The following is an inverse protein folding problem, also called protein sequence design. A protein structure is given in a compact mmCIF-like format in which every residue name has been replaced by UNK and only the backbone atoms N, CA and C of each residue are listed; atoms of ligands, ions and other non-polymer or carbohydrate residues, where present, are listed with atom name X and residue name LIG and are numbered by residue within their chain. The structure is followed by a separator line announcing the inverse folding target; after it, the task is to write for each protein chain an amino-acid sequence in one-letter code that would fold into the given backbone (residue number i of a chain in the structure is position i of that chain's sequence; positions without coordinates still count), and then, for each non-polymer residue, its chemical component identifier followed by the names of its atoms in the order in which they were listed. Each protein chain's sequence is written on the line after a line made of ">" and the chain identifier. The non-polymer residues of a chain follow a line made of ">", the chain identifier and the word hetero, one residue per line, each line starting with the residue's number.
data_IF_458092895453
#
_entry.id   IF_458092895453
#
_cell.length_a   1.000
_cell.length_b   1.000
_cell.length_c   1.000
_cell.angle_alpha   90.00
_cell.angle_beta   90.00
_cell.angle_gamma   90.00
#
_symmetry.space_group_name_H-M   'P 1'
#
loop_
_entity.id
_entity.type
_entity.pdbx_description
1 polymer ?
#
# COMPACT_ATOMS: atom_id res chain seq x y z
N UNK A 1 -10.79 21.45 -12.34
CA UNK A 1 -11.21 22.28 -11.23
C UNK A 1 -12.68 23.03 -10.70
N UNK A 2 -13.61 22.79 -10.37
CA UNK A 2 -14.70 23.64 -10.27
C UNK A 2 -14.74 24.63 -9.05
N UNK A 3 -14.48 25.73 -9.16
CA UNK A 3 -14.53 26.62 -8.28
C UNK A 3 -15.36 27.58 -8.06
N UNK A 4 -16.03 27.45 -6.67
CA UNK A 4 -17.46 28.26 -6.04
C UNK A 4 -16.97 29.41 -5.40
N UNK A 5 -17.22 30.57 -5.82
CA UNK A 5 -17.06 31.80 -5.36
C UNK A 5 -17.75 31.93 -4.08
N UNK A 6 -17.20 32.32 -2.81
CA UNK A 6 -18.63 32.02 -1.20
C UNK A 6 -18.02 33.58 -1.13
N UNK A 7 -19.01 34.22 -0.71
CA UNK A 7 -19.07 35.39 -0.44
C UNK A 7 -18.65 35.35 1.59
N UNK A 8 -17.49 36.43 2.03
CA UNK A 8 -16.70 36.09 3.08
C UNK A 8 -17.59 37.09 4.51
N UNK A 9 -17.75 36.98 5.40
CA UNK A 9 -18.42 38.41 6.41
C UNK A 9 -17.07 38.90 7.10
N UNK A 10 -17.31 39.90 7.53
CA UNK A 10 -16.39 41.09 7.92
C UNK A 10 -16.02 42.28 7.08
N UNK A 11 -15.50 43.74 7.54
CA UNK A 11 -15.47 44.47 6.79
C UNK A 11 -13.69 44.06 6.15
N UNK A 12 -13.06 43.70 7.04
CA UNK A 12 -11.52 43.58 6.27
C UNK A 12 -11.05 42.65 5.81
N UNK A 13 -12.13 41.22 6.01
CA UNK A 13 -11.68 40.08 5.41
C UNK A 13 -11.50 39.75 3.62
N UNK A 14 -11.90 41.15 2.80
CA UNK A 14 -11.66 41.13 1.37
C UNK A 14 -13.23 40.64 0.91
N UNK A 15 -14.04 40.62 1.57
CA UNK A 15 -15.43 40.01 0.68
C UNK A 15 -15.66 38.42 0.14
N UNK A 16 -14.47 37.44 -0.60
CA UNK A 16 -15.05 36.59 -1.18
C UNK A 16 -13.62 35.54 -1.06
N UNK A 17 -13.84 34.54 -0.98
CA UNK A 17 -13.06 32.95 -1.42
C UNK A 17 -13.61 32.67 -2.74
N UNK A 18 -12.45 32.59 -3.44
CA UNK A 18 -12.53 31.02 -4.29
C UNK A 18 -12.06 29.69 -3.67
N UNK A 19 -13.65 28.74 -3.17
CA UNK A 19 -13.33 27.64 -2.66
C UNK A 19 -13.32 26.72 -3.97
N UNK A 20 -12.80 25.70 -3.21
CA UNK A 20 -13.53 23.94 -4.71
C UNK A 20 -14.54 23.49 -3.93
N UNK A 21 -15.45 23.50 -4.70
CA UNK A 21 -16.58 22.49 -5.23
C UNK A 21 -16.78 21.15 -4.32
N UNK A 22 -15.98 20.89 -4.85
CA UNK A 22 -15.20 19.55 -4.46
C UNK A 22 -14.11 19.16 -3.95
N UNK A 23 -13.55 19.11 -2.78
CA UNK A 23 -12.16 18.87 -2.26
C UNK A 23 -11.84 17.29 -2.72
N UNK A 24 -11.05 16.91 -3.10
CA UNK A 24 -10.29 15.44 -3.81
C UNK A 24 -9.79 15.26 -2.51
N UNK A 25 -10.22 13.76 -1.85
CA UNK A 25 -9.72 12.88 -0.82
C UNK A 25 -8.31 13.11 -0.92
N UNK A 26 -7.36 13.07 0.14
CA UNK A 26 -5.83 13.14 -0.05
C UNK A 26 -6.23 11.20 -0.48
N UNK A 27 -5.35 11.29 -1.57
CA UNK A 27 -5.52 9.83 -1.68
C UNK A 27 -4.56 9.13 -0.27
N UNK A 28 -5.14 8.74 0.62
CA UNK A 28 -3.68 7.54 1.88
C UNK A 28 -3.33 6.73 0.68
N UNK A 29 -2.24 6.46 0.25
CA UNK A 29 -1.90 5.01 -0.74
C UNK A 29 -2.39 4.34 -0.03
N UNK A 30 -3.49 3.73 -0.61
CA UNK A 30 -3.86 1.82 -0.66
C UNK A 30 -2.48 1.18 -0.12
N UNK A 31 -2.63 0.15 0.74
CA UNK A 31 -2.00 -1.07 0.80
C UNK A 31 -1.84 -1.89 -0.30
N UNK A 32 -1.55 -1.52 -1.37
CA UNK A 32 -1.82 -2.39 -2.43
C UNK A 32 -0.88 -3.35 -2.81
N UNK A 33 -0.80 -4.57 -2.20
CA UNK A 33 0.06 -5.65 -2.08
C UNK A 33 0.75 -5.77 -3.19
N UNK A 34 1.88 -4.61 -3.67
CA UNK A 34 2.54 -5.15 -4.75
C UNK A 34 3.45 -6.71 -4.71
N UNK A 35 3.06 -6.87 -5.51
CA UNK A 35 3.85 -8.25 -5.71
C UNK A 35 5.55 -8.33 -5.83
N UNK A 36 6.30 -8.53 -4.61
CA UNK A 36 7.72 -8.64 -4.76
C UNK A 36 8.53 -9.13 -5.36
N UNK A 37 9.56 -9.11 -6.21
CA UNK A 37 10.49 -9.79 -6.95
C UNK A 37 11.06 -10.53 -5.95
N UNK A 38 11.10 -11.77 -6.98
CA UNK A 38 11.91 -12.83 -5.52
C UNK A 38 13.57 -12.70 -5.93
N UNK A 39 14.48 -12.95 -4.70
CA UNK A 39 15.63 -13.27 -4.92
C UNK A 39 16.21 -14.28 -5.87
N UNK A 40 17.13 -14.47 -6.66
CA UNK A 40 17.36 -15.69 -7.55
C UNK A 40 17.43 -16.53 -6.84
N UNK A 41 17.98 -16.81 -5.41
CA UNK A 41 18.25 -18.30 -5.11
C UNK A 41 17.08 -18.91 -4.60
N UNK A 42 15.90 -18.07 -4.65
CA UNK A 42 14.70 -18.63 -4.21
C UNK A 42 13.69 -19.51 -5.48
N UNK A 43 14.45 -20.60 -5.53
CA UNK A 43 13.85 -21.36 -6.74
C UNK A 43 12.82 -22.30 -5.82
N UNK A 44 11.72 -22.77 -7.09
CA UNK A 44 10.77 -24.00 -6.68
C UNK A 44 11.42 -25.89 -5.96
N UNK A 45 11.42 -26.34 -4.84
CA UNK A 45 12.14 -27.11 -4.59
C UNK A 45 13.61 -26.63 -3.52
N UNK A 46 14.06 -25.33 -3.10
CA UNK A 46 14.65 -24.51 -2.34
C UNK A 46 14.45 -24.69 -0.88
N UNK A 47 15.15 -25.33 0.08
CA UNK A 47 14.80 -25.14 1.48
C UNK A 47 14.90 -24.31 1.91
N UNK A 48 14.46 -23.41 2.72
CA UNK A 48 14.24 -22.10 3.51
C UNK A 48 14.43 -22.45 5.08
N UNK A 49 15.03 -21.73 5.64
CA UNK A 49 15.08 -22.13 7.34
C UNK A 49 14.25 -20.93 7.56
N UNK A 50 12.66 -20.98 8.75
CA UNK A 50 12.21 -20.12 8.89
C UNK A 50 12.80 -18.95 9.91
N UNK A 51 13.07 -18.32 10.13
CA UNK A 51 13.96 -17.60 11.14
C UNK A 51 12.76 -16.77 12.50
N UNK A 52 11.25 -16.64 12.09
CA UNK A 52 10.58 -16.34 13.26
C UNK A 52 9.51 -17.43 13.07
N UNK A 53 8.42 -17.14 13.60
CA UNK A 53 7.09 -18.11 14.14
C UNK A 53 7.50 -19.11 14.74
N UNK A 54 6.22 -19.98 15.02
CA UNK A 54 6.27 -20.81 15.48
C UNK A 54 6.99 -22.15 14.90
N UNK A 55 7.36 -22.39 13.89
CA UNK A 55 8.22 -22.88 13.22
C UNK A 55 9.99 -22.66 12.89
N UNK A 56 10.57 -21.80 13.76
CA UNK A 56 11.49 -21.17 13.36
C UNK A 56 12.55 -22.06 13.63
N UNK A 57 13.82 -22.25 13.02
CA UNK A 57 14.74 -23.42 13.00
C UNK A 57 13.93 -24.59 12.00
N UNK A 58 13.00 -24.72 11.72
CA UNK A 58 13.12 -25.49 10.99
C UNK A 58 12.96 -25.33 9.29
N UNK A 59 13.62 -26.46 8.57
CA UNK A 59 14.00 -26.77 7.14
C UNK A 59 12.67 -26.41 6.37
N UNK A 60 11.93 -25.88 5.76
CA UNK A 60 10.33 -26.07 5.24
C UNK A 60 11.17 -26.31 3.32
N UNK A 61 10.53 -26.37 2.94
CA UNK A 61 10.59 -26.83 0.92
C UNK A 61 9.47 -25.44 0.21
N UNK A 62 10.41 -24.62 -0.49
CA UNK A 62 9.75 -23.61 -1.47
C UNK A 62 8.76 -24.49 -2.66
N UNK A 63 7.62 -23.90 -2.18
CA UNK A 63 6.50 -24.57 -3.97
C UNK A 63 6.78 -23.12 -4.70
N UNK A 64 5.69 -22.04 -4.48
CA UNK A 64 5.77 -20.90 -4.94
C UNK A 64 5.42 -20.05 -4.40
N UNK A 65 5.35 -18.77 -5.07
CA UNK A 65 5.39 -17.17 -4.46
C UNK A 65 3.49 -17.03 -4.91
N UNK A 66 2.73 -16.42 -3.83
CA UNK A 66 1.40 -16.53 -4.38
C UNK A 66 1.35 -14.57 -5.46
N UNK A 67 0.34 -15.17 -5.96
CA UNK A 67 -0.01 -14.13 -6.83
C UNK A 67 -0.63 -12.29 -6.29
N UNK A 68 -1.25 -12.88 -5.98
CA UNK A 68 -2.16 -12.13 -5.21
C UNK A 68 -0.88 -10.91 -4.23
N UNK A 69 -0.63 -11.45 -2.92
CA UNK A 69 0.05 -11.19 -1.78
C UNK A 69 1.17 -11.38 -1.76
N UNK A 70 1.99 -11.74 -3.41
CA UNK A 70 3.89 -12.11 -3.40
C UNK A 70 4.61 -12.98 -1.73
N UNK A 71 3.57 -13.56 -0.94
CA UNK A 71 4.31 -14.62 0.23
C UNK A 71 4.81 -15.69 -0.21
N UNK A 72 5.24 -16.60 0.65
CA UNK A 72 5.74 -18.13 -0.45
C UNK A 72 5.02 -18.97 0.48
N UNK A 73 4.42 -19.82 -0.18
CA UNK A 73 3.52 -21.15 -0.16
C UNK A 73 5.21 -22.23 0.15
N UNK A 74 5.07 -22.74 1.51
CA UNK A 74 6.19 -23.69 1.98
C UNK A 74 5.22 -24.90 2.34
N UNK A 75 6.20 -25.80 2.34
CA UNK A 75 5.99 -27.03 2.85
C UNK A 75 6.55 -27.51 4.04
#
# INVERSE_FOLDING_TARGET
>A
MKFVVKKIGGEKNGGERKIVKRKEPKTTAKNRSKKVPLRKSITPGTILILLAGRHRGKRVVFIKQLPKSGLLLVT
#
